data_IF_121631071944
#
_entry.id   IF_121631071944
#
_cell.length_a   1.000
_cell.length_b   1.000
_cell.length_c   1.000
_cell.angle_alpha   90.00
_cell.angle_beta   90.00
_cell.angle_gamma   90.00
#
_symmetry.space_group_name_H-M   'P 1'
#
loop_
_entity.id
_entity.type
_entity.pdbx_description
1 polymer ?
#
# COMPACT_ATOMS: atom_id res chain seq x y z
N UNK A 1 14.13 -3.63 -10.60
CA UNK A 1 12.62 -3.28 -10.27
C UNK A 1 12.51 -1.57 -10.40
N UNK A 2 11.15 -1.15 -11.45
CA UNK A 2 11.56 0.55 -11.06
C UNK A 2 10.31 0.64 -10.70
N UNK A 3 11.36 1.32 -9.59
CA UNK A 3 9.98 1.84 -8.37
C UNK A 3 8.94 2.95 -8.98
N UNK A 4 7.79 2.84 -8.84
CA UNK A 4 6.49 3.45 -9.33
C UNK A 4 6.19 4.00 -7.95
N UNK A 5 6.81 4.61 -7.02
CA UNK A 5 6.43 5.45 -5.94
C UNK A 5 6.40 6.55 -6.31
N UNK A 6 6.98 7.05 -7.30
CA UNK A 6 6.85 8.18 -8.11
C UNK A 6 5.48 8.96 -7.92
N UNK A 7 4.33 7.86 -8.07
CA UNK A 7 3.37 8.58 -8.75
C UNK A 7 2.27 8.29 -7.58
N UNK A 8 2.70 8.32 -6.22
CA UNK A 8 1.92 8.44 -5.10
C UNK A 8 2.62 9.45 -4.21
N UNK A 9 3.90 9.88 -4.68
CA UNK A 9 4.49 11.03 -4.02
C UNK A 9 3.90 12.61 -3.35
N UNK A 10 2.65 12.29 -3.95
CA UNK A 10 1.42 13.64 -3.49
C UNK A 10 1.19 13.26 -2.32
N UNK A 11 1.10 12.13 -2.01
CA UNK A 11 0.59 11.51 -0.75
C UNK A 11 1.48 11.94 0.36
N UNK A 12 2.32 12.33 0.47
CA UNK A 12 3.66 12.30 1.37
C UNK A 12 3.14 13.75 2.15
N UNK A 13 3.32 13.47 3.78
CA UNK A 13 2.47 14.68 4.41
C UNK A 13 1.01 14.37 4.76
N UNK A 14 0.28 13.72 3.55
CA UNK A 14 -1.11 13.66 4.08
C UNK A 14 -1.69 12.71 5.30
N UNK A 15 -2.48 13.42 6.02
CA UNK A 15 -2.71 12.61 7.74
C UNK A 15 -3.31 11.38 6.69
N UNK A 16 -3.71 9.92 7.71
CA UNK A 16 -4.81 8.89 7.40
C UNK A 16 -5.91 9.77 6.98
N UNK A 17 -6.54 10.42 7.52
CA UNK A 17 -8.03 10.62 7.03
C UNK A 17 -7.97 11.26 5.70
N UNK A 18 -7.24 11.88 5.36
CA UNK A 18 -7.01 12.68 3.86
C UNK A 18 -6.85 11.09 2.80
N UNK A 19 -5.39 10.46 3.35
CA UNK A 19 -5.45 9.09 2.67
C UNK A 19 -6.94 8.55 2.37
N UNK A 20 -7.53 8.06 3.31
CA UNK A 20 -8.68 7.07 3.00
C UNK A 20 -9.85 8.45 2.27
N UNK A 21 -9.88 9.42 2.36
CA UNK A 21 -10.64 10.15 1.67
C UNK A 21 -10.10 10.05 -0.62
N UNK A 22 -8.54 10.05 -0.49
CA UNK A 22 -7.81 9.65 -1.83
C UNK A 22 -7.62 8.06 -2.04
N UNK A 23 -7.86 7.07 -1.04
CA UNK A 23 -7.62 6.14 -1.72
C UNK A 23 -8.58 4.82 -1.53
N UNK A 24 -9.44 5.57 -0.87
CA UNK A 24 -10.94 4.68 -0.14
C UNK A 24 -10.36 3.92 1.46
N UNK A 25 -11.38 3.28 1.67
CA UNK A 25 -11.22 2.72 3.10
C UNK A 25 -11.11 1.49 2.72
N UNK A 26 -9.71 0.64 3.34
CA UNK A 26 -9.28 -0.77 2.97
C UNK A 26 -9.87 -1.30 4.26
N UNK A 27 -8.95 -2.51 4.54
CA UNK A 27 -9.11 -2.97 6.13
C UNK A 27 -7.68 -2.68 6.71
N UNK A 28 -7.38 -1.81 7.02
CA UNK A 28 -6.23 -1.01 7.77
C UNK A 28 -6.73 -0.83 8.67
N UNK A 29 -5.87 -1.28 10.14
CA UNK A 29 -6.77 -0.87 11.55
C UNK A 29 -6.38 0.30 11.72
N UNK A 30 -6.93 1.31 11.57
CA UNK A 30 -6.64 2.83 11.49
C UNK A 30 -5.45 2.86 12.87
N UNK A 31 -5.20 3.07 14.17
CA UNK A 31 -4.16 2.83 14.41
C UNK A 31 -2.92 2.19 14.56
N UNK A 32 -2.77 1.44 13.43
CA UNK A 32 -1.50 1.15 12.88
C UNK A 32 -0.58 1.46 12.12
N UNK A 33 1.02 1.82 12.34
CA UNK A 33 1.49 2.47 11.72
C UNK A 33 1.96 2.28 9.88
N UNK A 34 1.27 1.38 9.90
CA UNK A 34 1.78 1.04 8.55
C UNK A 34 0.64 0.55 8.03
N UNK A 35 0.07 1.22 6.87
CA UNK A 35 -0.94 0.58 5.81
C UNK A 35 -0.74 -0.25 4.52
N UNK A 36 -1.40 -1.08 4.16
CA UNK A 36 -1.49 -1.94 2.71
C UNK A 36 -2.35 -1.55 2.14
N UNK A 37 -1.96 -1.37 0.40
CA UNK A 37 -3.35 -1.32 0.02
C UNK A 37 -3.51 -2.01 -1.38
N UNK A 38 -3.82 -2.55 -2.23
CA UNK A 38 -3.53 -3.60 -3.07
C UNK A 38 -3.63 -2.33 -4.74
N UNK A 39 -2.68 -2.34 -5.34
CA UNK A 39 -2.97 -1.37 -6.39
C UNK A 39 -2.53 -1.75 -7.64
N UNK A 40 -2.71 -3.44 -7.66
CA UNK A 40 -2.78 -4.18 -9.04
C UNK A 40 -2.60 -5.87 -8.26
N UNK A 41 -3.44 -6.65 -9.47
CA UNK A 41 -3.34 -7.43 -9.20
C UNK A 41 -3.43 -8.26 -10.70
N UNK A 42 -2.45 -9.11 -11.13
CA UNK A 42 -2.53 -10.11 -12.34
C UNK A 42 -3.41 -11.32 -12.57
N UNK A 43 -3.98 -11.39 -13.62
CA UNK A 43 -4.30 -13.03 -13.46
C UNK A 43 -3.44 -14.24 -13.02
N UNK A 44 -2.24 -14.08 -13.64
CA UNK A 44 -1.10 -15.06 -13.22
C UNK A 44 -0.96 -14.68 -11.40
N UNK A 45 -1.64 -14.44 -11.17
CA UNK A 45 -0.95 -14.67 -9.30
C UNK A 45 -0.17 -13.24 -9.22
N UNK A 46 0.23 -12.42 -9.53
CA UNK A 46 1.04 -11.39 -9.78
C UNK A 46 0.14 -9.99 -8.86
N UNK A 47 0.46 -10.14 -7.44
CA UNK A 47 0.69 -8.78 -6.22
C UNK A 47 0.97 -7.60 -6.40
N UNK A 48 0.68 -6.45 -6.35
CA UNK A 48 1.73 -5.26 -6.22
C UNK A 48 0.62 -4.30 -4.96
N UNK A 49 1.17 -4.25 -3.93
CA UNK A 49 0.59 -3.23 -3.11
C UNK A 49 1.33 -2.09 -2.48
N UNK A 50 1.04 -0.91 -2.78
CA UNK A 50 1.27 0.02 -2.01
C UNK A 50 1.23 0.28 -0.24
N UNK A 51 2.92 0.48 0.31
CA UNK A 51 2.61 0.19 1.96
C UNK A 51 3.02 1.87 2.12
N UNK A 52 2.13 2.62 2.80
CA UNK A 52 1.98 3.54 3.54
C UNK A 52 2.65 3.87 5.48
N UNK A 53 3.84 4.18 5.63
CA UNK A 53 4.19 4.65 6.85
C UNK A 53 3.96 5.69 7.39
N UNK A 54 3.24 5.71 8.92
CA UNK A 54 2.81 6.93 8.70
C UNK A 54 3.61 7.51 10.67
N UNK A 55 3.97 8.35 10.97
CA UNK A 55 4.19 8.70 12.04
C UNK A 55 3.66 8.44 13.23
N UNK A 56 4.16 9.40 14.52
CA UNK A 56 2.97 9.23 15.55
C UNK A 56 1.69 10.40 15.70
N UNK A 57 2.01 11.38 14.80
CA UNK A 57 1.10 12.31 14.51
C UNK A 57 0.14 11.74 13.32
N UNK A 58 0.19 10.80 12.74
CA UNK A 58 -0.69 9.86 11.86
C UNK A 58 -0.55 10.41 10.43
N UNK A 59 0.65 11.38 10.23
CA UNK A 59 1.27 11.71 9.19
C UNK A 59 2.26 10.70 8.14
N UNK A 60 1.70 10.79 6.75
CA UNK A 60 2.67 9.47 6.12
C UNK A 60 3.83 10.53 5.69
N UNK A 61 4.89 9.39 6.34
CA UNK A 61 6.13 10.22 6.11
C UNK A 61 7.13 9.06 5.16
N UNK A 62 6.62 8.03 4.13
CA UNK A 62 7.23 7.04 3.96
C UNK A 62 6.26 6.20 3.25
N UNK A 63 6.39 6.03 2.18
CA UNK A 63 5.71 5.03 0.87
C UNK A 63 7.04 4.48 0.00
N UNK A 64 6.28 3.23 0.06
CA UNK A 64 7.01 2.24 -0.49
C UNK A 64 5.82 1.11 -1.78
N UNK A 65 6.02 0.72 -2.54
CA UNK A 65 5.83 -0.95 -3.17
C UNK A 65 6.58 -2.04 -3.12
N UNK A 66 5.73 -3.03 -3.32
CA UNK A 66 5.90 -4.39 -3.38
C UNK A 66 5.83 -5.02 -4.40
N UNK A 67 5.77 -5.98 -4.92
CA UNK A 67 5.40 -6.82 -5.60
C UNK A 67 5.81 -8.63 -5.18
N UNK A 68 4.60 -9.03 -5.13
CA UNK A 68 4.98 -10.30 -5.08
C UNK A 68 3.91 -11.72 -5.55
N UNK A 69 4.39 -12.80 -5.76
CA UNK A 69 3.69 -13.91 -6.31
C UNK A 69 3.19 -14.89 -5.34
N UNK A 70 1.69 -14.66 -5.75
CA UNK A 70 1.22 -16.39 -4.85
C UNK A 70 1.95 -17.39 -5.68
N UNK A 71 2.58 -18.07 -4.94
CA UNK A 71 2.89 -19.33 -5.13
C UNK A 71 1.70 -20.53 -5.30
N UNK A 72 0.75 -20.80 -6.35
CA UNK A 72 0.21 -21.91 -6.32
C UNK A 72 0.87 -23.07 -6.37
N UNK A 73 0.71 -23.41 -4.82
CA UNK A 73 0.98 -25.18 -4.76
C UNK A 73 -0.12 -25.38 -4.82
N UNK A 74 -0.90 -26.22 -5.81
CA UNK A 74 -1.57 -27.18 -5.85
C UNK A 74 -1.00 -28.34 -5.77
N UNK A 75 -0.85 -29.51 -4.36
CA UNK A 75 -0.38 -30.42 -4.01
C UNK A 75 -1.59 -31.25 -4.04
N UNK A 76 -1.07 -32.06 -5.70
CA UNK A 76 -2.36 -33.14 -6.09
C UNK A 76 -1.81 -34.42 -5.02
#
# INVERSE_FOLDING_TARGET
MRNNTSNYNHLLGKTKKEIINILGEEFNYYPDILWIYEINRTWWGKKTVLLLSFNQEETLEKINTKTYFLKFEIKK
#
